data_IF_474330803809
#
_entry.id   IF_474330803809
#
_cell.length_a   1.000
_cell.length_b   1.000
_cell.length_c   1.000
_cell.angle_alpha   90.00
_cell.angle_beta   90.00
_cell.angle_gamma   90.00
#
_symmetry.space_group_name_H-M   'P 1'
#
loop_
_entity.id
_entity.type
_entity.pdbx_description
1 polymer ?
#
# COMPACT_ATOMS: atom_id res chain seq x y z
N UNK A 1 26.98 23.36 21.84
CA UNK A 1 26.74 21.98 21.29
C UNK A 1 27.67 20.81 21.48
N UNK A 2 27.67 20.04 22.50
CA UNK A 2 28.49 18.41 22.54
C UNK A 2 28.17 17.81 21.45
N UNK A 3 29.46 17.23 20.72
CA UNK A 3 29.13 16.61 19.45
C UNK A 3 29.70 15.06 20.14
N UNK A 4 28.24 14.53 19.74
CA UNK A 4 27.95 12.67 20.12
C UNK A 4 27.79 11.74 18.68
N UNK A 5 28.61 10.94 18.51
CA UNK A 5 28.74 9.82 17.85
C UNK A 5 27.54 8.99 18.72
N UNK A 6 25.93 9.03 17.67
CA UNK A 6 24.99 8.03 17.84
C UNK A 6 25.00 6.49 18.64
N UNK A 7 25.50 5.80 17.55
CA UNK A 7 25.39 4.39 17.94
C UNK A 7 26.83 3.61 18.44
N UNK A 8 27.70 4.19 18.20
CA UNK A 8 29.25 3.87 18.23
C UNK A 8 29.93 5.01 19.53
N UNK A 9 30.92 4.46 19.58
CA UNK A 9 31.86 4.67 20.60
C UNK A 9 32.99 5.95 19.44
N UNK A 10 33.21 5.89 18.39
CA UNK A 10 34.16 6.97 17.94
C UNK A 10 33.31 6.92 15.97
N UNK A 11 33.29 8.06 15.26
CA UNK A 11 32.58 8.75 14.43
C UNK A 11 33.85 8.85 13.37
N UNK A 12 33.00 8.81 11.94
CA UNK A 12 33.79 8.97 10.42
C UNK A 12 34.91 10.05 10.90
N UNK A 13 34.68 11.25 11.02
CA UNK A 13 35.18 12.54 11.37
C UNK A 13 35.53 12.53 12.45
N UNK A 14 36.17 11.51 13.72
CA UNK A 14 36.76 11.54 14.81
C UNK A 14 38.40 11.90 14.16
N UNK A 15 39.26 12.48 14.86
CA UNK A 15 40.51 12.70 14.63
C UNK A 15 41.42 11.88 14.08
N UNK A 16 41.63 10.80 14.42
CA UNK A 16 41.85 9.97 14.31
C UNK A 16 41.65 8.42 13.55
N UNK A 17 41.55 7.93 12.23
CA UNK A 17 41.18 7.13 11.20
C UNK A 17 40.83 5.86 12.19
N UNK A 18 39.33 5.26 12.74
CA UNK A 18 38.95 4.09 12.76
C UNK A 18 38.03 3.47 12.45
N UNK A 19 37.93 2.01 12.49
CA UNK A 19 36.87 1.63 11.86
C UNK A 19 35.48 1.85 12.27
N UNK A 20 34.69 2.61 11.32
CA UNK A 20 33.48 3.14 11.94
C UNK A 20 32.39 3.34 11.35
N UNK A 21 31.58 3.32 11.25
CA UNK A 21 30.55 3.20 10.07
C UNK A 21 29.73 4.59 10.67
N UNK A 22 29.76 5.31 11.66
CA UNK A 22 28.51 6.20 12.15
C UNK A 22 29.48 7.66 11.93
N UNK A 23 28.61 9.17 11.44
CA UNK A 23 29.01 10.24 11.17
C UNK A 23 28.42 10.93 13.20
N UNK A 24 29.10 12.10 13.60
CA UNK A 24 28.81 12.88 14.86
C UNK A 24 27.54 13.64 14.08
N UNK A 25 26.88 13.61 15.10
CA UNK A 25 25.74 14.91 15.68
C UNK A 25 25.98 16.20 14.79
N UNK A 26 26.88 16.36 14.85
CA UNK A 26 28.09 17.94 14.90
C UNK A 26 28.27 17.77 13.20
N UNK A 27 29.00 16.48 12.64
CA UNK A 27 28.66 16.34 10.97
C UNK A 27 27.86 16.41 10.55
N UNK A 28 26.64 16.05 10.52
CA UNK A 28 25.29 16.36 10.63
C UNK A 28 24.99 17.61 10.18
N UNK A 29 25.07 18.46 11.22
CA UNK A 29 24.62 19.82 11.49
C UNK A 29 25.90 20.35 10.27
N UNK A 30 27.26 20.29 10.92
CA UNK A 30 28.11 21.01 9.76
C UNK A 30 27.74 20.78 7.96
N UNK A 31 27.20 19.49 7.85
CA UNK A 31 27.01 19.11 5.94
C UNK A 31 26.37 19.77 6.17
N UNK A 32 24.76 19.85 6.79
CA UNK A 32 23.46 20.63 6.35
C UNK A 32 23.78 22.26 6.24
N UNK A 33 24.54 22.75 6.81
CA UNK A 33 24.89 23.95 6.99
C UNK A 33 25.81 24.22 5.33
N UNK A 34 27.15 23.57 5.72
CA UNK A 34 27.69 23.35 3.95
C UNK A 34 26.75 23.40 3.00
N UNK A 35 25.89 22.44 2.53
CA UNK A 35 24.38 22.17 1.76
C UNK A 35 23.32 23.31 1.57
N UNK A 36 23.28 23.71 2.49
CA UNK A 36 22.98 24.90 3.01
C UNK A 36 23.28 26.55 1.60
N UNK A 37 24.20 26.88 1.62
CA UNK A 37 24.68 27.95 0.97
C UNK A 37 25.43 27.88 0.27
N UNK A 38 24.10 27.39 -1.33
CA UNK A 38 24.39 27.18 -2.69
C UNK A 38 25.45 26.07 -3.26
N UNK A 39 25.72 25.33 -2.73
CA UNK A 39 26.50 24.54 -3.61
C UNK A 39 26.06 23.38 -3.81
N UNK A 40 24.89 23.48 -3.80
CA UNK A 40 24.15 22.11 -4.34
C UNK A 40 23.78 22.00 -5.74
N UNK A 41 24.27 22.74 -6.59
CA UNK A 41 24.22 22.88 -8.02
C UNK A 41 24.76 21.33 -8.74
N UNK A 42 25.80 20.85 -8.15
CA UNK A 42 26.57 20.05 -8.94
C UNK A 42 26.39 18.64 -8.02
N UNK A 43 25.94 18.69 -6.89
CA UNK A 43 25.66 17.34 -6.31
C UNK A 43 24.35 16.53 -6.56
N UNK A 44 23.27 17.52 -7.00
CA UNK A 44 22.14 17.03 -6.77
C UNK A 44 21.49 17.53 -8.33
N UNK A 45 22.39 18.15 -9.07
CA UNK A 45 22.10 18.12 -10.63
C UNK A 45 21.70 16.55 -11.31
N UNK A 46 20.63 15.78 -11.38
CA UNK A 46 20.63 14.95 -12.16
C UNK A 46 21.18 14.97 -13.81
N UNK A 47 22.11 14.57 -13.41
CA UNK A 47 23.15 14.50 -14.79
C UNK A 47 22.24 13.48 -14.89
N UNK A 48 21.82 13.45 -16.42
CA UNK A 48 20.72 11.93 -16.61
C UNK A 48 21.78 11.01 -17.10
N UNK A 49 21.94 9.59 -17.61
CA UNK A 49 22.99 8.98 -17.13
C UNK A 49 23.93 8.86 -17.51
N UNK A 50 24.89 9.18 -16.35
CA UNK A 50 25.93 9.44 -16.30
C UNK A 50 26.98 8.42 -16.98
N UNK A 51 27.38 8.91 -18.38
CA UNK A 51 28.03 8.71 -19.31
C UNK A 51 29.67 8.41 -19.14
N UNK A 52 29.47 7.72 -18.36
CA UNK A 52 30.93 6.78 -18.13
C UNK A 52 31.08 6.23 -19.34
N UNK A 53 32.26 7.30 -20.27
CA UNK A 53 33.37 6.51 -21.23
C UNK A 53 33.72 5.58 -21.26
N UNK A 54 33.84 5.04 -19.86
CA UNK A 54 34.35 3.34 -19.76
C UNK A 54 33.04 2.61 -18.69
N UNK A 55 31.81 2.54 -19.59
CA UNK A 55 30.63 2.13 -18.88
C UNK A 55 30.65 0.47 -18.88
N UNK A 56 32.00 -0.52 -19.52
CA UNK A 56 31.84 -1.38 -19.39
C UNK A 56 32.53 -2.14 -18.25
N UNK A 57 32.90 -1.48 -17.19
CA UNK A 57 33.87 -1.77 -16.01
C UNK A 57 33.16 -1.86 -15.00
N UNK A 58 32.26 -0.80 -14.39
CA UNK A 58 31.49 -0.33 -13.77
C UNK A 58 29.59 -0.47 -13.57
N UNK A 59 29.71 -1.08 -14.53
CA UNK A 59 27.86 -0.58 -14.76
C UNK A 59 27.64 -2.29 -14.27
N UNK A 60 28.31 -3.29 -15.76
CA UNK A 60 27.44 -4.58 -15.77
C UNK A 60 29.19 -5.58 -14.50
N UNK A 61 28.20 -5.95 -14.04
CA UNK A 61 28.90 -6.80 -12.91
C UNK A 61 28.08 -8.46 -12.21
N UNK A 62 28.42 -9.48 -12.98
CA UNK A 62 28.03 -10.28 -11.94
C UNK A 62 28.38 -10.75 -10.72
N UNK A 63 26.87 -10.60 -9.77
CA UNK A 63 26.85 -10.95 -8.39
C UNK A 63 26.75 -9.30 -7.62
N UNK A 64 26.10 -8.76 -8.41
CA UNK A 64 25.56 -7.28 -7.77
C UNK A 64 24.28 -7.42 -7.43
N UNK A 65 23.14 -8.86 -7.87
CA UNK A 65 22.32 -8.76 -8.06
C UNK A 65 21.34 -8.30 -8.86
N UNK A 66 21.86 -7.86 -9.98
CA UNK A 66 20.78 -7.43 -11.06
C UNK A 66 21.11 -8.26 -12.27
N UNK A 67 20.61 -8.13 -13.31
CA UNK A 67 20.43 -8.78 -14.49
C UNK A 67 20.99 -7.90 -15.57
N UNK A 68 21.96 -7.81 -15.92
CA UNK A 68 22.53 -7.12 -16.73
C UNK A 68 22.85 -7.57 -18.19
N UNK A 69 22.79 -6.83 -19.35
CA UNK A 69 23.26 -7.03 -20.97
C UNK A 69 23.20 -8.72 -21.31
N UNK A 70 24.16 -9.41 -20.87
CA UNK A 70 24.03 -10.80 -21.26
C UNK A 70 23.85 -11.83 -20.37
N UNK A 71 23.74 -11.14 -19.08
CA UNK A 71 23.52 -12.45 -17.64
C UNK A 71 22.52 -12.65 -18.16
N UNK A 72 21.96 -14.43 -17.77
CA UNK A 72 20.80 -14.73 -17.83
C UNK A 72 20.21 -14.58 -16.25
N UNK A 73 21.21 -14.79 -15.24
CA UNK A 73 20.69 -14.61 -13.88
C UNK A 73 21.56 -13.86 -12.71
N UNK A 74 21.47 -13.30 -11.83
CA UNK A 74 21.97 -12.93 -10.88
C UNK A 74 21.72 -13.08 -9.39
N UNK A 75 22.38 -14.29 -8.92
CA UNK A 75 22.14 -14.63 -7.25
C UNK A 75 23.07 -13.96 -6.23
N UNK A 76 23.88 -12.71 -6.84
CA UNK A 76 24.62 -11.85 -5.86
C UNK A 76 26.48 -12.52 -5.51
N UNK A 77 26.62 -12.00 -4.78
CA UNK A 77 27.74 -12.55 -4.09
C UNK A 77 27.85 -13.77 -4.45
N UNK A 78 29.38 -14.71 -4.54
CA UNK A 78 29.48 -16.05 -4.74
C UNK A 78 28.79 -16.85 -3.46
N UNK A 79 29.05 -16.13 -2.07
CA UNK A 79 28.36 -16.94 -1.62
C UNK A 79 26.33 -17.42 -1.33
N UNK A 80 26.09 -16.48 -1.67
CA UNK A 80 24.80 -16.30 -2.04
C UNK A 80 24.38 -17.13 -3.48
N UNK A 81 25.15 -17.21 -4.54
CA UNK A 81 24.93 -18.47 -5.42
C UNK A 81 25.81 -19.50 -5.06
N UNK A 82 26.22 -19.62 -3.89
CA UNK A 82 26.73 -21.16 -3.71
C UNK A 82 25.43 -22.05 -3.63
N UNK A 83 24.65 -21.11 -2.58
CA UNK A 83 23.05 -21.48 -1.94
C UNK A 83 21.92 -21.89 -3.12
N UNK A 84 22.59 -21.37 -3.99
CA UNK A 84 21.65 -20.69 -5.32
C UNK A 84 21.35 -22.11 -6.27
N UNK A 85 20.32 -22.71 -6.53
CA UNK A 85 20.07 -24.06 -7.57
C UNK A 85 19.97 -24.08 -8.33
N UNK A 86 19.66 -22.76 -8.97
CA UNK A 86 19.18 -22.24 -10.55
C UNK A 86 19.94 -21.42 -11.08
N UNK A 87 21.07 -20.34 -10.40
CA UNK A 87 21.72 -19.25 -10.85
C UNK A 87 23.28 -19.33 -10.39
N UNK A 88 24.51 -20.01 -11.30
CA UNK A 88 25.92 -20.11 -11.06
C UNK A 88 26.51 -18.63 -10.93
N UNK A 89 27.79 -19.04 -9.95
CA UNK A 89 28.68 -18.06 -10.31
C UNK A 89 28.91 -16.79 -10.97
N UNK A 90 29.00 -17.89 -12.59
CA UNK A 90 29.20 -16.96 -13.99
C UNK A 90 27.79 -16.38 -14.72
N UNK A 91 26.94 -15.87 -13.70
CA UNK A 91 25.83 -15.11 -13.71
C UNK A 91 24.90 -16.08 -15.37
N UNK A 92 25.00 -17.70 -15.45
CA UNK A 92 24.46 -18.35 -16.43
C UNK A 92 23.53 -19.25 -15.32
N UNK A 93 22.28 -19.51 -15.90
CA UNK A 93 21.36 -20.51 -15.50
C UNK A 93 21.74 -22.30 -15.50
N UNK A 94 22.13 -22.80 -14.00
CA UNK A 94 22.28 -24.04 -13.76
C UNK A 94 21.54 -24.92 -14.86
N UNK A 95 22.45 -25.85 -15.62
CA UNK A 95 21.02 -27.14 -16.47
C UNK A 95 19.92 -27.37 -16.05
N UNK A 96 18.92 -26.78 -16.66
CA UNK A 96 17.61 -27.16 -17.12
C UNK A 96 16.26 -25.68 -16.32
N UNK A 97 17.66 -25.28 -15.62
CA UNK A 97 16.63 -23.82 -15.44
C UNK A 97 16.53 -22.85 -16.19
N UNK A 98 15.46 -22.21 -16.33
CA UNK A 98 14.76 -20.96 -17.09
C UNK A 98 14.65 -19.73 -16.27
N UNK A 99 14.64 -19.91 -14.78
CA UNK A 99 14.60 -18.30 -14.02
C UNK A 99 15.16 -18.78 -13.06
N UNK A 100 15.37 -17.73 -11.90
CA UNK A 100 15.88 -17.92 -10.73
C UNK A 100 15.38 -16.85 -9.75
N UNK A 101 14.72 -15.71 -9.91
CA UNK A 101 14.50 -14.72 -8.73
C UNK A 101 13.07 -14.03 -9.15
N UNK A 102 12.58 -14.19 -10.73
CA UNK A 102 11.37 -13.62 -10.94
C UNK A 102 10.58 -14.02 -10.31
N UNK A 103 9.38 -13.19 -10.16
CA UNK A 103 8.12 -13.29 -9.01
C UNK A 103 6.95 -14.65 -9.31
N UNK A 104 7.63 -15.05 -11.26
CA UNK A 104 7.02 -16.39 -11.08
C UNK A 104 7.94 -17.85 -11.72
N UNK A 105 9.32 -17.59 -10.94
CA UNK A 105 9.58 -18.78 -10.42
C UNK A 105 9.22 -19.10 -9.72
N UNK A 106 9.29 -21.17 -9.48
CA UNK A 106 9.45 -21.57 -8.86
C UNK A 106 10.36 -23.11 -9.38
N UNK A 107 10.96 -23.18 -8.17
CA UNK A 107 11.87 -24.27 -8.62
C UNK A 107 12.86 -24.56 -9.81
N UNK A 108 13.18 -22.94 -10.23
CA UNK A 108 14.30 -22.87 -11.08
C UNK A 108 13.14 -23.21 -12.74
N UNK A 109 11.89 -23.16 -12.43
CA UNK A 109 10.87 -23.21 -13.78
C UNK A 109 10.05 -22.37 -13.66
N UNK A 110 8.72 -22.64 -14.12
CA UNK A 110 7.50 -21.27 -14.14
C UNK A 110 6.42 -22.23 -12.86
N UNK A 111 6.42 -20.90 -12.51
CA UNK A 111 5.32 -21.12 -11.28
C UNK A 111 3.72 -21.79 -11.78
N UNK A 112 3.26 -22.49 -10.88
CA UNK A 112 1.97 -23.11 -11.28
C UNK A 112 0.75 -21.74 -12.04
N UNK A 113 -0.15 -22.27 -12.33
CA UNK A 113 -1.13 -20.76 -12.91
C UNK A 113 -2.19 -20.74 -12.02
N UNK A 114 -2.03 -19.42 -11.34
CA UNK A 114 -3.18 -18.77 -9.81
C UNK A 114 -2.19 -19.09 -8.92
N UNK A 115 -0.73 -19.05 -9.21
CA UNK A 115 -0.46 -18.39 -8.42
C UNK A 115 0.13 -16.94 -8.05
N UNK A 116 -0.13 -16.48 -6.87
CA UNK A 116 0.04 -15.12 -6.63
C UNK A 116 1.31 -14.80 -6.89
N UNK A 117 1.39 -13.79 -7.47
CA UNK A 117 2.45 -12.76 -7.60
C UNK A 117 2.70 -11.51 -7.15
N UNK A 118 2.23 -10.70 -7.01
CA UNK A 118 1.80 -9.42 -6.57
C UNK A 118 0.39 -9.20 -5.61
N UNK A 119 0.54 -9.09 -4.81
CA UNK A 119 -0.40 -9.23 -3.69
C UNK A 119 -1.27 -7.38 -3.21
N UNK A 120 -2.40 -7.00 -3.56
CA UNK A 120 -3.47 -6.30 -3.31
C UNK A 120 -2.46 -5.33 -2.41
N UNK A 121 -2.35 -3.92 -2.92
CA UNK A 121 -1.20 -2.70 -1.86
C UNK A 121 -2.17 -2.39 -1.35
N UNK A 122 -3.20 -1.51 -1.89
CA UNK A 122 -4.09 -0.36 -1.18
C UNK A 122 -5.66 -0.87 -1.88
N UNK A 123 -6.93 -0.14 -1.22
CA UNK A 123 -7.89 -0.14 -1.74
C UNK A 123 -8.12 -0.01 -3.33
N UNK A 124 -7.07 0.74 -4.02
CA UNK A 124 -7.13 0.99 -5.01
C UNK A 124 -6.42 0.13 -6.42
N UNK A 125 -6.19 -0.95 -5.70
CA UNK A 125 -5.30 -2.01 -6.23
C UNK A 125 -5.93 -3.42 -7.02
N UNK A 126 -5.30 -4.41 -6.97
CA UNK A 126 -5.41 -5.62 -7.73
C UNK A 126 -4.55 -6.52 -7.27
N UNK A 127 -5.42 -7.92 -7.05
CA UNK A 127 -4.14 -8.69 -7.32
C UNK A 127 -4.15 -9.38 -9.12
N UNK A 128 -2.44 -9.84 -9.03
CA UNK A 128 -2.00 -10.63 -10.10
C UNK A 128 -1.70 -11.97 -9.56
N UNK A 129 -1.95 -12.87 -10.90
CA UNK A 129 -1.64 -13.79 -10.71
C UNK A 129 -0.28 -14.70 -11.98
N UNK A 130 0.23 -15.91 -11.52
CA UNK A 130 1.13 -16.55 -12.33
C UNK A 130 0.32 -16.69 -13.63
N UNK A 131 0.30 -17.05 -14.99
CA UNK A 131 -0.16 -17.56 -16.02
C UNK A 131 0.26 -19.46 -16.23
N UNK A 132 1.18 -19.39 -15.48
CA UNK A 132 2.24 -20.80 -15.69
C UNK A 132 2.86 -20.57 -16.63
N UNK A 133 2.89 -20.12 -17.68
CA UNK A 133 3.92 -20.05 -18.92
C UNK A 133 4.89 -18.87 -19.08
N UNK A 134 4.98 -17.77 -17.90
CA UNK A 134 5.91 -16.86 -18.12
C UNK A 134 6.52 -16.68 -16.41
N UNK A 135 7.62 -16.35 -16.63
CA UNK A 135 8.55 -16.35 -15.45
C UNK A 135 8.24 -15.05 -14.35
N UNK A 136 7.94 -14.07 -15.44
CA UNK A 136 7.55 -12.86 -14.38
C UNK A 136 6.07 -12.86 -14.17
N UNK A 137 5.92 -12.31 -13.03
CA UNK A 137 4.00 -11.92 -12.75
C UNK A 137 3.44 -10.78 -14.11
N UNK A 138 2.52 -10.73 -14.19
CA UNK A 138 1.93 -9.82 -15.32
C UNK A 138 2.27 -8.54 -14.96
N UNK A 139 1.76 -6.90 -15.54
CA UNK A 139 1.71 -5.94 -15.29
C UNK A 139 0.90 -5.34 -14.13
N UNK A 140 1.71 -4.93 -13.96
CA UNK A 140 0.43 -4.17 -12.53
C UNK A 140 -0.59 -3.67 -12.55
N UNK A 141 -1.93 -4.23 -11.94
CA UNK A 141 -3.28 -3.62 -12.68
C UNK A 141 -3.55 -2.99 -11.42
N UNK A 142 -4.39 -2.12 -11.95
CA UNK A 142 -5.18 -1.31 -10.31
C UNK A 142 -7.09 -1.24 -10.81
N UNK A 143 -7.69 -0.75 -10.06
CA UNK A 143 -8.92 -0.23 -10.39
C UNK A 143 -8.88 1.31 -11.60
N UNK A 144 -9.44 1.16 -12.23
CA UNK A 144 -10.03 2.03 -13.38
C UNK A 144 -9.91 3.36 -12.75
N UNK A 145 -9.23 4.00 -13.45
CA UNK A 145 -9.36 6.16 -12.64
C UNK A 145 -11.08 6.39 -12.88
N UNK A 146 -11.16 6.65 -11.40
CA UNK A 146 -12.61 7.27 -11.18
C UNK A 146 -13.15 6.46 -10.58
N UNK A 147 -12.73 5.19 -10.02
CA UNK A 147 -13.44 4.50 -9.10
C UNK A 147 -13.77 4.44 -7.85
N UNK A 148 -15.15 5.04 -7.23
CA UNK A 148 -14.99 5.44 -5.63
C UNK A 148 -14.20 4.32 -5.01
N UNK A 149 -13.49 5.31 -4.06
CA UNK A 149 -12.15 4.85 -2.80
C UNK A 149 -13.08 4.62 -1.90
N UNK A 150 -13.23 5.46 -1.12
CA UNK A 150 -14.17 6.59 -0.19
C UNK A 150 -15.31 7.47 -0.78
N UNK A 151 -16.20 7.76 0.01
CA UNK A 151 -17.09 9.05 0.37
C UNK A 151 -16.60 10.27 -0.29
N UNK A 152 -15.66 10.72 -0.20
CA UNK A 152 -14.82 11.62 -0.72
C UNK A 152 -13.35 11.58 -1.49
N UNK A 153 -13.82 10.30 -2.18
CA UNK A 153 -12.40 9.94 -2.87
C UNK A 153 -12.97 8.64 -4.10
N UNK A 154 -12.11 9.13 -5.08
CA UNK A 154 -12.05 7.99 -6.17
C UNK A 154 -10.33 7.51 -6.19
N UNK A 155 -10.54 5.93 -6.98
CA UNK A 155 -9.46 6.09 -7.77
C UNK A 155 -8.61 6.51 -8.85
N UNK A 156 -7.28 6.77 -8.97
CA UNK A 156 -6.56 7.72 -9.67
C UNK A 156 -5.03 7.05 -9.56
N UNK A 157 -4.70 6.34 -10.99
CA UNK A 157 -3.49 5.58 -11.06
C UNK A 157 -2.88 5.01 -9.74
N UNK A 158 -3.92 4.12 -9.53
CA UNK A 158 -3.86 3.09 -8.37
C UNK A 158 -4.22 3.25 -6.92
N UNK A 159 -3.79 4.29 -6.69
CA UNK A 159 -4.29 5.20 -5.56
C UNK A 159 -5.21 5.85 -5.56
N UNK A 160 -5.94 5.72 -3.62
CA UNK A 160 -7.49 6.43 -3.28
C UNK A 160 -6.31 7.94 -3.57
N UNK A 161 -7.54 9.06 -3.97
CA UNK A 161 -7.26 9.99 -4.13
C UNK A 161 -7.36 10.81 -2.88
N UNK A 162 -7.96 10.82 -1.73
CA UNK A 162 -8.22 11.09 -0.31
C UNK A 162 -7.23 11.40 0.17
N UNK A 163 -7.33 12.78 0.60
CA UNK A 163 -6.08 13.48 1.85
C UNK A 163 -6.43 12.83 2.89
N UNK A 164 -7.59 12.35 4.03
CA UNK A 164 -7.46 11.38 5.09
C UNK A 164 -6.67 9.82 4.39
N UNK A 165 -6.88 9.61 4.05
CA UNK A 165 -6.66 8.28 3.34
C UNK A 165 -4.75 7.93 3.22
N UNK A 166 -4.31 9.16 2.61
CA UNK A 166 -2.84 9.42 2.30
C UNK A 166 -2.19 9.42 3.73
N UNK A 167 -2.90 10.54 4.69
CA UNK A 167 -2.02 10.90 5.99
C UNK A 167 -2.16 9.41 6.77
N UNK A 168 -3.07 9.04 6.86
CA UNK A 168 -3.44 7.08 7.20
C UNK A 168 -2.10 6.50 7.06
N UNK A 169 -1.86 6.52 5.56
CA UNK A 169 -0.88 5.83 5.08
C UNK A 169 0.36 6.22 5.78
N UNK A 170 0.57 7.49 5.98
CA UNK A 170 1.79 8.27 6.38
C UNK A 170 2.05 7.94 8.07
N UNK A 171 1.05 8.52 8.45
CA UNK A 171 1.27 8.76 9.84
C UNK A 171 0.29 7.85 10.96
N UNK A 172 -0.40 6.95 10.46
CA UNK A 172 -1.37 5.82 10.90
C UNK A 172 -2.70 6.26 11.52
N UNK A 173 -3.93 5.16 11.51
CA UNK A 173 -4.98 4.98 11.40
C UNK A 173 -5.68 6.52 12.32
N UNK A 174 -4.85 7.19 13.13
CA UNK A 174 -5.41 8.09 13.59
C UNK A 174 -5.47 9.70 12.77
N UNK A 175 -4.45 9.60 12.24
CA UNK A 175 -3.76 11.02 11.35
C UNK A 175 -5.44 11.34 9.75
N UNK A 176 -5.65 12.71 9.90
CA UNK A 176 -6.36 13.29 8.90
C UNK A 176 -5.98 14.20 8.55
N UNK A 177 -6.83 14.45 7.30
CA UNK A 177 -6.76 15.37 6.21
C UNK A 177 -6.57 17.18 7.19
N UNK A 178 -5.32 17.76 6.98
CA UNK A 178 -5.67 18.97 7.52
C UNK A 178 -6.46 19.69 7.24
N UNK A 179 -7.06 21.20 7.87
CA UNK A 179 -7.59 22.08 7.42
C UNK A 179 -7.04 23.50 6.25
N UNK A 180 -7.94 23.47 5.60
CA UNK A 180 -7.27 24.09 4.43
C UNK A 180 -6.13 25.70 4.85
N UNK A 181 -5.98 25.89 6.04
CA UNK A 181 -5.05 26.75 6.51
C UNK A 181 -3.49 26.30 6.59
N UNK A 182 -3.58 24.94 6.98
CA UNK A 182 -2.44 24.12 6.92
C UNK A 182 -1.88 24.69 5.61
N UNK A 183 -2.31 24.14 4.41
CA UNK A 183 -1.75 24.34 3.19
C UNK A 183 -1.40 25.77 2.31
N UNK A 184 -1.55 26.87 3.77
CA UNK A 184 -0.78 28.17 3.16
C UNK A 184 0.88 27.95 3.46
N UNK A 185 1.45 27.15 3.79
CA UNK A 185 2.71 26.87 3.90
C UNK A 185 3.38 25.81 2.68
N UNK A 186 2.42 26.02 1.79
CA UNK A 186 2.66 25.75 0.52
C UNK A 186 3.02 26.99 -0.63
N UNK A 187 2.59 27.81 -0.18
CA UNK A 187 2.90 29.35 -0.54
C UNK A 187 4.92 29.73 -0.36
N UNK A 188 5.49 29.16 0.67
CA UNK A 188 6.63 29.49 0.85
C UNK A 188 7.40 29.28 0.52
N UNK A 189 7.62 27.80 -0.34
CA UNK A 189 8.84 27.34 -1.05
C UNK A 189 9.85 26.93 -0.64
N UNK A 190 9.77 26.49 0.45
CA UNK A 190 10.55 25.42 1.44
C UNK A 190 10.27 24.08 1.14
N UNK A 191 11.28 22.65 1.53
CA UNK A 191 11.12 21.93 1.90
C UNK A 191 9.89 20.80 2.15
N UNK A 192 9.03 21.84 2.81
CA UNK A 192 7.90 21.09 3.84
C UNK A 192 6.74 21.75 3.17
N UNK A 193 7.46 23.18 1.97
CA UNK A 193 5.86 23.44 1.48
C UNK A 193 6.31 24.13 0.36
N UNK A 194 5.89 23.26 -1.09
CA UNK A 194 6.11 24.09 -1.74
C UNK A 194 4.98 23.31 -3.12
N UNK A 195 4.57 23.65 -4.70
CA UNK A 195 4.15 22.53 -5.93
C UNK A 195 5.49 22.08 -6.54
N UNK A 196 6.51 22.22 -6.94
CA UNK A 196 7.52 22.04 -7.70
C UNK A 196 8.82 22.22 -7.07
N UNK A 197 9.46 20.77 -7.55
CA UNK A 197 11.03 21.17 -7.37
C UNK A 197 11.59 21.54 -8.53
N UNK A 198 12.38 22.49 -8.86
CA UNK A 198 13.12 22.09 -9.71
C UNK A 198 14.33 21.12 -10.22
N UNK A 199 15.14 21.23 -11.40
CA UNK A 199 16.20 20.52 -11.34
C UNK A 199 17.64 20.84 -10.58
N UNK A 200 17.57 21.80 -10.03
CA UNK A 200 18.57 22.26 -9.37
C UNK A 200 18.20 22.04 -7.24
N UNK A 201 17.42 20.80 -7.50
CA UNK A 201 16.23 20.68 -6.09
C UNK A 201 16.09 22.09 -5.19
N UNK A 202 15.62 23.21 -5.98
CA UNK A 202 14.81 24.50 -5.32
C UNK A 202 13.51 24.38 -5.35
N UNK A 203 13.16 24.30 -3.66
CA UNK A 203 11.30 24.51 -4.04
C UNK A 203 11.16 25.53 -4.53
N UNK A 204 10.30 25.57 -5.08
CA UNK A 204 9.00 26.86 -5.82
C UNK A 204 7.75 27.05 -4.86
N UNK A 205 7.23 28.10 -4.31
CA UNK A 205 5.84 27.86 -3.94
C UNK A 205 5.09 28.00 -4.74
N UNK A 206 4.10 27.21 -3.81
CA UNK A 206 2.28 27.37 -4.73
C UNK A 206 1.53 28.67 -5.17
N UNK A 207 1.23 29.06 -6.05
CA UNK A 207 0.09 30.09 -6.42
C UNK A 207 -1.18 29.89 -5.62
N UNK A 208 -1.73 30.86 -5.54
CA UNK A 208 -3.05 30.87 -4.83
C UNK A 208 -4.21 29.78 -5.19
N UNK A 209 -4.31 29.47 -6.30
CA UNK A 209 -5.03 28.25 -7.13
C UNK A 209 -4.44 26.88 -6.76
N UNK A 210 -3.19 26.45 -6.21
CA UNK A 210 -2.30 25.65 -6.88
C UNK A 210 -2.24 25.05 -5.31
N UNK A 211 -2.27 25.40 -3.75
CA UNK A 211 -1.86 25.25 -2.56
C UNK A 211 -2.48 24.37 -2.16
N UNK A 212 -3.34 23.84 -2.30
CA UNK A 212 -3.71 22.03 -2.13
C UNK A 212 -3.42 21.60 -2.89
N UNK A 213 -2.27 21.22 -3.93
CA UNK A 213 -1.77 20.46 -4.57
C UNK A 213 -0.44 20.09 -4.31
N UNK A 214 0.27 21.57 -3.72
CA UNK A 214 1.42 21.10 -3.02
C UNK A 214 1.72 19.82 -2.03
N UNK A 215 2.53 20.19 -0.96
CA UNK A 215 2.56 19.38 0.19
C UNK A 215 1.25 18.63 0.91
N UNK A 216 1.40 17.61 0.88
CA UNK A 216 -0.03 17.13 1.74
C UNK A 216 0.30 17.59 3.51
N UNK A 217 -0.67 17.98 4.33
CA UNK A 217 -1.25 18.49 5.43
C UNK A 217 -1.79 17.42 6.59
N UNK A 218 -1.80 16.92 7.63
CA UNK A 218 -2.29 16.15 8.19
C UNK A 218 -2.63 16.36 9.51
N UNK A 219 -3.22 16.14 10.14
CA UNK A 219 -3.95 16.59 11.67
C UNK A 219 -3.97 15.71 11.87
N UNK A 220 -4.16 15.17 13.74
CA UNK A 220 -4.21 14.05 14.86
C UNK A 220 -3.26 13.12 14.71
N UNK A 221 -1.95 13.40 13.88
CA UNK A 221 -0.80 12.84 14.19
C UNK A 221 -0.80 12.35 15.62
N UNK A 222 -0.21 10.74 15.79
CA UNK A 222 -0.16 10.47 17.38
C UNK A 222 1.41 9.86 17.37
N UNK A 223 1.34 9.16 16.18
CA UNK A 223 2.74 8.06 15.96
C UNK A 223 3.43 8.62 14.34
N UNK A 224 5.03 8.79 14.81
CA UNK A 224 5.88 9.20 13.85
C UNK A 224 6.86 7.85 13.09
N UNK A 225 6.38 7.95 11.72
CA UNK A 225 6.72 6.43 11.33
C UNK A 225 8.45 6.53 11.07
N UNK A 226 8.81 5.36 11.00
CA UNK A 226 10.15 5.35 10.69
C UNK A 226 10.24 5.62 9.24
N UNK A 227 10.74 7.27 9.00
CA UNK A 227 10.98 7.45 7.11
C UNK A 227 12.36 6.94 7.00
N UNK A 228 12.02 6.71 5.23
CA UNK A 228 13.49 6.74 4.63
C UNK A 228 14.19 7.75 5.01
N UNK A 229 15.48 7.34 4.84
CA UNK A 229 16.43 8.07 5.13
C UNK A 229 17.00 9.47 4.52
N UNK A 230 17.39 10.75 4.88
CA UNK A 230 17.29 12.03 4.92
C UNK A 230 15.67 12.50 4.21
N UNK A 231 14.70 11.65 5.17
CA UNK A 231 13.18 12.73 5.01
C UNK A 231 12.96 13.52 6.57
N UNK A 232 12.36 14.29 6.46
CA UNK A 232 11.68 14.76 7.71
C UNK A 232 10.86 14.99 7.79
N UNK A 233 9.99 15.21 8.86
CA UNK A 233 8.66 15.84 9.15
C UNK A 233 9.37 17.01 9.60
N UNK A 234 7.82 18.40 9.81
CA UNK A 234 7.38 19.10 10.01
C UNK A 234 6.40 19.21 10.98
N UNK A 235 6.22 19.98 12.22
CA UNK A 235 5.24 19.95 12.99
C UNK A 235 4.89 21.47 12.99
N UNK A 236 3.66 22.18 12.90
CA UNK A 236 3.61 23.54 13.03
C UNK A 236 2.25 24.19 13.46
N UNK A 237 2.25 25.19 14.37
CA UNK A 237 1.04 25.62 14.43
C UNK A 237 0.32 26.74 13.33
N UNK A 238 -0.68 26.55 12.22
CA UNK A 238 -1.03 27.27 10.95
C UNK A 238 -2.14 27.91 11.54
N UNK A 239 -2.32 28.69 11.87
CA UNK A 239 -4.33 29.38 11.25
C UNK A 239 -4.68 28.49 12.99
N UNK A 240 -3.89 28.05 13.88
CA UNK A 240 -4.78 27.77 15.46
C UNK A 240 -4.61 26.10 15.66
N UNK A 241 -4.17 25.41 13.90
CA UNK A 241 -4.18 24.14 13.79
C UNK A 241 -2.73 23.37 14.19
N UNK A 242 -2.70 22.72 14.55
CA UNK A 242 -1.33 21.97 14.44
C UNK A 242 -1.00 20.99 13.47
N UNK A 243 -0.71 21.37 12.27
CA UNK A 243 -0.39 21.24 11.26
C UNK A 243 1.16 20.40 11.24
N UNK A 244 0.74 18.98 10.63
CA UNK A 244 1.83 17.96 10.32
C UNK A 244 1.96 17.67 8.58
N UNK A 245 3.58 17.63 8.44
CA UNK A 245 3.58 16.99 6.95
C UNK A 245 4.99 16.96 6.75
N UNK A 246 5.76 16.11 5.52
CA UNK A 246 6.66 15.55 5.40
C UNK A 246 7.42 16.17 4.31
N UNK A 247 8.66 16.75 4.38
CA UNK A 247 9.08 17.33 3.67
C UNK A 247 9.40 16.40 2.18
N UNK A 248 10.28 16.70 1.31
CA UNK A 248 10.67 16.69 0.26
C UNK A 248 11.59 15.50 0.36
N UNK A 249 11.93 14.20 -0.78
CA UNK A 249 13.12 13.58 -0.33
C UNK A 249 13.91 14.17 -1.52
N UNK A 250 15.35 13.59 -1.26
CA UNK A 250 16.54 14.22 -1.91
C UNK A 250 17.13 13.56 -2.76
N UNK A 251 17.16 11.79 -2.57
CA UNK A 251 17.33 11.12 -3.96
C UNK A 251 17.29 10.77 -4.80
N UNK A 252 17.41 10.42 -5.77
CA UNK A 252 16.83 9.75 -6.40
C UNK A 252 16.41 8.19 -6.57
N UNK A 253 15.41 7.66 -7.09
CA UNK A 253 14.48 5.94 -7.12
C UNK A 253 13.69 6.44 -5.81
N UNK A 254 13.32 7.34 -5.24
CA UNK A 254 12.78 7.16 -3.97
C UNK A 254 11.30 7.96 -3.93
N UNK A 255 9.95 7.42 -3.78
CA UNK A 255 8.75 7.49 -3.80
C UNK A 255 8.47 8.57 -2.49
N UNK A 256 7.79 9.85 -3.65
CA UNK A 256 7.84 11.03 -2.48
C UNK A 256 6.51 10.84 -1.91
N UNK A 257 6.34 10.74 -0.75
CA UNK A 257 5.17 10.25 -0.14
C UNK A 257 4.49 11.34 0.65
N UNK A 258 5.14 12.19 0.59
CA UNK A 258 4.62 13.81 1.35
C UNK A 258 3.91 14.78 0.08
N UNK A 259 3.95 14.38 -0.72
CA UNK A 259 3.15 15.42 -2.02
C UNK A 259 2.01 14.98 -2.27
N UNK A 260 0.72 16.24 -2.24
CA UNK A 260 -0.40 15.50 -2.70
C UNK A 260 -0.33 14.84 -3.92
N UNK A 261 -1.39 13.33 -3.81
CA UNK A 261 -1.12 12.77 -5.00
C UNK A 261 -1.69 13.39 -6.44
N UNK A 262 -1.44 13.22 -7.31
CA UNK A 262 -2.24 13.33 -8.85
C UNK A 262 -3.56 12.29 -8.47
N UNK A 263 -4.80 13.22 -9.25
CA UNK A 263 -6.01 13.01 -9.18
C UNK A 263 -6.67 13.72 -7.47
N UNK A 264 -5.81 13.52 -6.65
CA UNK A 264 -6.58 14.47 -5.53
C UNK A 264 -7.58 15.74 -5.86
N UNK A 265 -8.83 15.62 -5.26
CA UNK A 265 -9.75 17.09 -5.97
C UNK A 265 -9.50 18.64 -5.10
N UNK A 266 -9.08 19.41 -5.78
CA UNK A 266 -8.42 20.33 -5.08
C UNK A 266 -9.10 22.12 -5.56
N UNK A 267 -10.17 21.82 -5.90
CA UNK A 267 -11.78 23.13 -5.78
C UNK A 267 -12.19 23.06 -7.22
N UNK A 268 -13.48 23.85 -7.24
CA UNK A 268 -13.68 24.10 -8.51
C UNK A 268 -14.36 22.78 -9.62
N UNK A 269 -13.96 21.52 -9.07
CA UNK A 269 -14.60 20.19 -10.17
C UNK A 269 -13.25 19.83 -10.51
N UNK A 270 -11.80 20.50 -10.14
CA UNK A 270 -10.67 20.16 -10.79
C UNK A 270 -9.70 19.30 -9.71
N UNK A 271 -8.80 19.09 -10.37
CA UNK A 271 -8.09 18.21 -9.64
C UNK A 271 -6.59 18.23 -10.10
N UNK A 272 -5.07 17.70 -8.54
CA UNK A 272 -3.91 17.82 -8.69
C UNK A 272 -3.36 17.21 -9.83
N UNK A 273 -3.02 17.87 -10.84
CA UNK A 273 -1.79 17.28 -11.73
C UNK A 273 0.21 18.05 -11.61
N UNK A 274 0.67 17.27 -11.20
CA UNK A 274 2.14 17.82 -11.46
C UNK A 274 2.02 19.13 -10.31
N UNK A 275 1.64 19.48 -9.14
CA UNK A 275 1.60 20.56 -8.40
C UNK A 275 0.60 21.27 -8.51
N UNK A 276 -0.38 21.39 -9.98
CA UNK A 276 -1.24 22.32 -10.22
C UNK A 276 -2.66 21.57 -10.32
N UNK A 277 -3.24 23.07 -10.13
CA UNK A 277 -5.29 23.01 -9.65
C UNK A 277 -6.08 22.81 -10.85
N UNK A 278 -5.49 22.40 -12.07
CA UNK A 278 -5.98 22.68 -13.72
C UNK A 278 -6.79 21.03 -14.20
N UNK A 279 -6.89 20.44 -14.13
CA UNK A 279 -7.17 19.07 -14.57
C UNK A 279 -8.38 18.91 -14.06
N UNK A 280 -9.47 18.81 -15.00
CA UNK A 280 -10.81 18.50 -14.84
C UNK A 280 -11.43 16.99 -14.16
N UNK A 281 -12.06 16.94 -13.39
CA UNK A 281 -12.82 15.69 -13.14
C UNK A 281 -13.04 14.75 -14.68
N UNK A 282 -13.86 15.95 -15.57
CA UNK A 282 -14.49 15.88 -16.89
C UNK A 282 -13.25 14.80 -17.63
N UNK A 283 -12.45 15.12 -17.48
CA UNK A 283 -11.15 14.36 -18.24
C UNK A 283 -10.64 12.49 -18.45
N UNK A 284 -11.30 12.31 -16.65
CA UNK A 284 -11.51 11.00 -16.08
C UNK A 284 -12.36 10.26 -17.10
N UNK A 285 -12.08 9.41 -17.82
CA UNK A 285 -13.08 8.84 -19.00
C UNK A 285 -13.02 7.21 -18.32
N UNK A 286 -14.09 7.37 -17.25
CA UNK A 286 -14.84 6.61 -16.37
C UNK A 286 -15.61 5.83 -17.09
N UNK A 287 -15.27 4.55 -17.55
CA UNK A 287 -16.32 3.52 -18.46
C UNK A 287 -16.52 2.31 -17.48
N UNK A 288 -16.89 2.36 -16.26
CA UNK A 288 -17.27 1.14 -15.66
C UNK A 288 -18.57 1.01 -15.07
N UNK A 289 -19.78 1.28 -15.59
CA UNK A 289 -20.83 1.03 -14.92
C UNK A 289 -20.92 -0.29 -14.40
N UNK A 290 -21.76 -0.76 -12.87
CA UNK A 290 -21.71 -1.65 -12.38
C UNK A 290 -21.92 -3.38 -13.44
N UNK A 291 -23.03 -2.48 -14.27
CA UNK A 291 -23.49 -3.79 -14.92
C UNK A 291 -22.55 -3.84 -16.20
N UNK A 292 -21.68 -3.48 -16.83
CA UNK A 292 -20.50 -3.65 -17.42
C UNK A 292 -20.25 -5.13 -16.83
N UNK A 293 -19.47 -5.29 -16.06
CA UNK A 293 -18.92 -6.33 -15.17
C UNK A 293 -20.41 -7.04 -14.40
N UNK A 294 -21.44 -7.47 -15.03
CA UNK A 294 -22.65 -8.23 -14.63
C UNK A 294 -22.86 -8.06 -13.01
N UNK A 295 -22.54 -6.70 -12.26
CA UNK A 295 -22.68 -6.77 -10.89
C UNK A 295 -21.57 -7.70 -10.12
N UNK A 296 -20.61 -8.17 -10.78
CA UNK A 296 -20.09 -9.52 -10.32
C UNK A 296 -18.57 -9.24 -10.43
N UNK A 297 -18.36 -7.80 -10.56
CA UNK A 297 -16.30 -7.58 -10.31
C UNK A 297 -16.36 -5.97 -10.68
N UNK A 298 -15.26 -5.38 -10.96
CA UNK A 298 -15.00 -4.15 -11.13
C UNK A 298 -14.05 -3.82 -12.56
N UNK A 299 -13.79 -2.93 -13.00
CA UNK A 299 -12.82 -2.54 -14.29
C UNK A 299 -11.06 -2.01 -13.59
N UNK A 300 -10.84 -3.09 -14.18
CA UNK A 300 -9.07 -2.69 -14.48
C UNK A 300 -8.85 -1.18 -15.03
N UNK A 301 -7.75 -0.41 -15.18
CA UNK A 301 -6.95 0.40 -15.60
C UNK A 301 -6.79 -0.03 -17.53
N UNK A 302 -6.83 -0.95 -17.96
CA UNK A 302 -7.29 -1.65 -18.63
C UNK A 302 -8.63 -1.39 -19.47
N UNK A 303 -9.69 -1.38 -18.72
CA UNK A 303 -11.03 -0.99 -18.92
C UNK A 303 -11.41 -1.95 -18.96
N UNK A 304 -11.01 -3.54 -18.52
CA UNK A 304 -11.38 -4.47 -18.72
C UNK A 304 -12.10 -5.16 -17.20
N UNK A 305 -12.68 -6.19 -16.98
CA UNK A 305 -13.67 -6.27 -15.69
C UNK A 305 -12.66 -7.56 -15.18
N UNK A 306 -12.31 -7.23 -13.84
CA UNK A 306 -12.01 -7.70 -12.62
C UNK A 306 -12.79 -8.38 -12.08
N UNK A 307 -13.29 -9.82 -12.30
CA UNK A 307 -14.44 -10.63 -11.32
C UNK A 307 -14.07 -10.98 -9.73
N UNK A 308 -15.29 -11.17 -9.53
CA UNK A 308 -15.33 -11.56 -8.36
C UNK A 308 -15.28 -12.54 -8.18
N UNK A 309 -14.40 -13.65 -7.11
CA UNK A 309 -14.12 -15.00 -6.73
C UNK A 309 -15.55 -15.88 -6.62
N UNK A 310 -15.59 -16.69 -7.47
CA UNK A 310 -16.57 -17.41 -8.09
C UNK A 310 -17.12 -16.91 -9.66
N UNK A 311 -16.70 -16.07 -10.66
CA UNK A 311 -17.17 -15.64 -11.50
C UNK A 311 -15.88 -15.32 -12.71
N UNK A 312 -15.96 -16.09 -14.08
CA UNK A 312 -14.76 -15.91 -14.96
C UNK A 312 -14.98 -14.71 -15.53
N UNK A 313 -13.72 -13.88 -16.11
CA UNK A 313 -14.01 -12.64 -17.00
C UNK A 313 -14.24 -13.27 -18.24
N UNK A 314 -14.44 -12.69 -19.70
CA UNK A 314 -14.35 -11.21 -19.14
C UNK A 314 -15.54 -10.51 -19.04
N UNK A 315 -16.38 -11.16 -18.86
CA UNK A 315 -18.07 -10.27 -17.98
C UNK A 315 -18.07 -10.46 -16.95
N UNK A 316 -17.48 -11.57 -16.36
CA UNK A 316 -18.26 -11.94 -15.26
C UNK A 316 -19.68 -12.53 -15.26
N UNK A 317 -20.09 -13.39 -16.11
CA UNK A 317 -21.30 -14.70 -16.31
C UNK A 317 -21.03 -15.47 -15.97
N UNK A 318 -19.75 -16.20 -16.45
CA UNK A 318 -19.66 -17.86 -16.32
C UNK A 318 -19.09 -17.80 -14.56
N UNK A 319 -19.73 -18.79 -14.11
CA UNK A 319 -18.85 -19.66 -13.12
C UNK A 319 -17.66 -20.09 -12.91
N UNK A 320 -16.83 -19.12 -12.28
CA UNK A 320 -15.08 -19.72 -12.23
C UNK A 320 -14.66 -19.11 -10.99
N UNK A 321 -13.18 -19.02 -11.39
CA UNK A 321 -11.99 -18.36 -10.28
C UNK A 321 -11.95 -17.46 -10.31
N UNK A 322 -12.17 -16.60 -10.56
CA UNK A 322 -12.20 -14.86 -10.13
C UNK A 322 -11.71 -14.03 -11.31
N UNK A 323 -10.52 -13.10 -11.00
CA UNK A 323 -9.60 -12.44 -11.50
C UNK A 323 -10.11 -11.69 -12.86
N UNK A 324 -9.29 -11.19 -13.58
CA UNK A 324 -9.20 -10.45 -14.62
C UNK A 324 -8.60 -11.30 -16.15
N UNK A 325 -9.22 -10.91 -17.51
CA UNK A 325 -8.05 -11.38 -18.70
C UNK A 325 -6.94 -11.04 -18.60
N UNK A 326 -6.50 -9.70 -17.79
CA UNK A 326 -5.40 -9.50 -17.59
C UNK A 326 -4.29 -9.75 -16.35
N UNK A 327 -4.84 -9.67 -15.51
CA UNK A 327 -4.13 -10.26 -14.13
C UNK A 327 -4.15 -11.87 -13.97
N UNK A 328 -4.24 -12.49 -14.43
CA UNK A 328 -4.46 -13.85 -15.03
C UNK A 328 -5.45 -14.46 -13.85
N UNK A 329 -6.25 -16.07 -13.87
CA UNK A 329 -7.50 -16.40 -12.99
C UNK A 329 -6.38 -16.81 -11.63
N UNK A 330 -7.50 -17.04 -10.18
CA UNK A 330 -7.12 -16.98 -8.88
C UNK A 330 -6.84 -18.55 -8.81
N UNK A 331 -5.87 -19.24 -8.16
CA UNK A 331 -6.39 -20.45 -8.29
C UNK A 331 -7.75 -21.27 -7.52
N UNK A 332 -8.26 -22.08 -8.66
CA UNK A 332 -9.80 -22.69 -8.56
C UNK A 332 -9.61 -23.31 -7.66
N UNK A 333 -9.04 -24.38 -6.43
CA UNK A 333 -8.77 -24.65 -5.37
C UNK A 333 -9.74 -23.48 -4.09
N UNK A 334 -10.69 -23.27 -3.95
CA UNK A 334 -11.51 -23.33 -3.16
C UNK A 334 -11.16 -23.85 -1.54
N UNK A 335 -10.49 -23.11 -0.87
CA UNK A 335 -10.17 -23.91 0.67
C UNK A 335 -11.27 -24.82 1.14
N UNK A 336 -10.97 -25.85 0.42
CA UNK A 336 -12.02 -26.64 1.13
C UNK A 336 -11.31 -27.08 2.74
N UNK A 337 -11.47 -26.11 3.58
CA UNK A 337 -11.59 -26.24 5.09
C UNK A 337 -12.02 -26.98 5.10
N UNK A 338 -11.07 -28.82 5.35
CA UNK A 338 -11.48 -29.72 6.01
C UNK A 338 -11.56 -29.22 7.27
N UNK A 339 -12.23 -29.15 7.81
CA UNK A 339 -12.58 -29.06 9.26
C UNK A 339 -12.02 -30.43 10.00
N UNK A 340 -11.58 -30.11 11.18
CA UNK A 340 -10.60 -31.29 11.53
C UNK A 340 -11.84 -32.02 12.27
N UNK A 341 -11.68 -33.29 11.87
CA UNK A 341 -12.71 -34.23 12.76
C UNK A 341 -13.27 -33.17 14.43
N UNK A 342 -12.52 -33.39 15.08
CA UNK A 342 -11.85 -33.08 16.31
C UNK A 342 -13.13 -31.27 16.04
N UNK A 343 -13.16 -30.77 15.73
CA UNK A 343 -13.83 -29.15 15.59
C UNK A 343 -14.91 -29.89 15.22
N UNK A 344 -15.55 -30.83 14.70
CA UNK A 344 -16.94 -30.89 14.08
C UNK A 344 -17.23 -31.53 15.52
N UNK A 345 -16.99 -32.74 16.40
CA UNK A 345 -17.23 -33.04 17.44
C UNK A 345 -17.27 -32.37 19.00
N UNK A 346 -16.09 -31.14 18.57
CA UNK A 346 -16.25 -30.35 19.80
C UNK A 346 -17.89 -29.01 19.78
N UNK A 347 -17.89 -28.56 18.34
CA UNK A 347 -19.39 -27.99 18.37
C UNK A 347 -20.24 -28.94 18.27
N UNK A 348 -20.67 -29.99 17.94
CA UNK A 348 -21.71 -31.56 18.13
C UNK A 348 -21.77 -31.45 20.74
N UNK A 349 -20.23 -31.23 20.75
CA UNK A 349 -20.54 -31.44 22.24
C UNK A 349 -21.46 -30.31 23.07
N UNK A 350 -20.55 -28.99 22.25
CA UNK A 350 -21.47 -28.09 22.87
C UNK A 350 -22.66 -27.53 22.41
N UNK A 351 -23.58 -28.16 21.63
CA UNK A 351 -24.51 -27.78 20.91
C UNK A 351 -25.15 -28.70 21.93
N UNK A 352 -24.56 -30.21 21.96
CA UNK A 352 -25.51 -30.95 22.84
C UNK A 352 -25.68 -30.52 24.54
N UNK A 353 -25.16 -30.02 25.16
CA UNK A 353 -24.90 -29.36 26.67
C UNK A 353 -25.71 -28.21 26.24
N UNK A 354 -25.72 -27.56 25.31
CA UNK A 354 -26.79 -26.42 25.42
C UNK A 354 -28.25 -26.78 25.28
N UNK A 355 -28.64 -28.11 24.22
CA UNK A 355 -29.88 -28.16 24.08
C UNK A 355 -30.32 -29.18 25.85
N UNK A 356 -29.34 -29.69 26.26
CA UNK A 356 -29.22 -30.54 27.47
C UNK A 356 -29.78 -29.16 28.65
N UNK A 357 -28.99 -28.16 28.47
CA UNK A 357 -29.45 -27.16 29.58
C UNK A 357 -30.90 -26.50 29.52
N UNK A 358 -30.94 -26.10 28.06
CA UNK A 358 -32.51 -26.11 27.45
C UNK A 358 -33.54 -26.89 28.26
N UNK A 359 -33.45 -28.35 27.89
CA UNK A 359 -34.52 -29.36 28.31
C UNK A 359 -34.45 -29.14 30.06
N UNK A 360 -33.38 -29.28 30.67
CA UNK A 360 -33.54 -29.06 32.11
C UNK A 360 -34.33 -28.03 32.41
N UNK A 361 -33.88 -26.51 32.07
CA UNK A 361 -34.37 -25.42 32.21
C UNK A 361 -36.26 -25.41 32.01
N UNK A 362 -36.47 -25.97 30.67
CA UNK A 362 -38.07 -26.12 30.51
C UNK A 362 -38.77 -26.96 31.41
N UNK A 363 -38.28 -28.48 31.95
CA UNK A 363 -38.48 -29.32 32.58
C UNK A 363 -39.06 -28.67 34.24
N UNK A 364 -38.19 -27.67 34.43
CA UNK A 364 -37.87 -26.92 35.65
C UNK A 364 -39.16 -25.99 35.79
N UNK A 365 -39.30 -25.29 34.27
CA UNK A 365 -40.53 -24.16 34.73
C UNK A 365 -41.61 -25.24 34.62
N UNK A 366 -42.17 -26.55 34.04
CA UNK A 366 -43.16 -27.38 33.71
C UNK A 366 -43.21 -27.61 35.08
N UNK A 367 -42.27 -28.34 35.68
CA UNK A 367 -42.53 -28.98 37.22
C UNK A 367 -43.44 -27.94 38.14
N UNK A 368 -42.60 -26.38 38.02
CA UNK A 368 -42.89 -25.46 38.68
C UNK A 368 -44.26 -25.09 38.50
N UNK A 369 -45.22 -25.60 37.92
CA UNK A 369 -46.43 -25.19 37.71
C UNK A 369 -47.35 -25.30 38.73
N UNK A 370 -47.80 -24.44 39.75
CA UNK A 370 -48.44 -24.90 40.45
C UNK A 370 -50.03 -24.75 40.38
N UNK A 371 -50.56 -25.92 40.94
CA UNK A 371 -51.60 -26.43 40.27
C UNK A 371 -52.69 -25.22 41.03
N UNK A 372 -52.94 -24.31 40.41
CA UNK A 372 -54.10 -23.30 40.94
C UNK A 372 -55.53 -23.63 40.22
N UNK A 373 -55.80 -24.44 41.54
CA UNK A 373 -57.26 -24.98 41.87
C UNK A 373 -58.18 -23.79 41.58
N UNK A 374 -59.06 -23.58 40.21
CA UNK A 374 -59.94 -22.66 39.85
C UNK A 374 -60.88 -23.60 40.44
N UNK A 375 -61.94 -23.56 41.51
CA UNK A 375 -63.40 -23.80 41.99
C UNK A 375 -64.23 -22.88 41.44
N UNK A 376 -64.85 -22.85 39.96
CA UNK A 376 -66.20 -22.46 39.64
C UNK A 376 -67.52 -23.60 40.13
N UNK A 377 -68.72 -22.26 39.79
CA UNK A 377 -70.03 -23.42 39.85
C UNK A 377 -70.83 -23.49 40.93
N UNK A 378 -72.23 -23.06 40.74
CA UNK A 378 -73.16 -22.51 39.82
C UNK A 378 -73.85 -22.08 41.15
N UNK A 379 -74.89 -20.44 40.74
CA UNK A 379 -76.03 -19.69 41.02
C UNK A 379 -77.23 -20.82 40.64
N UNK A 380 -77.94 -21.76 41.47
CA UNK A 380 -79.02 -21.79 40.34
C UNK A 380 -80.11 -21.27 41.23
N UNK A 381 -80.91 -20.46 40.40
CA UNK A 381 -81.92 -19.69 39.83
C UNK A 381 -83.30 -20.83 40.12
N UNK A 382 -83.76 -20.98 41.15
CA UNK A 382 -85.76 -21.56 40.27
C UNK A 382 -86.47 -20.84 40.65
N UNK A 383 -87.24 -20.64 39.93
CA UNK A 383 -88.47 -19.84 39.92
C UNK A 383 -89.43 -20.92 40.12
N UNK A 384 -90.60 -20.52 41.07
CA UNK A 384 -92.15 -20.48 40.64
C UNK A 384 -93.07 -22.36 41.21
N UNK A 385 -93.54 -21.94 41.53
CA UNK A 385 -94.81 -22.43 41.46
C UNK A 385 -95.62 -20.94 42.87
#
# INVERSE_FOLDING_TARGET
MDCVCQRRATCIMYRYPVLTDSFSNCSFVHTQHVLNNNIQRCLFKERGPLAYSNSSLTSIRCGNSVVEDKEQCDCGTFKQCYSNTCCESDCRFSPGSICNRETCCANCTHSPAGTLCRPIQNICDLPEYCLGKDTRCPSDFYLQDGTPCTEDGYCYQGNCTDRSMHCKEIFGEGALSAPDVCYSINKKGHRFGHCKVTDEYQPKGCADADVMCGRLQCVNVTHLPRLQEHVGFHHSIIGGSLCFGVGAHRATDTTDVGAVRPGTPCGGGNFCLQGFCNATLAAIDYNCPPSKCNYRGVCNNNRNCHCHVGWDPPLCINHGAGGSVDSGPPPRRRRSVRAGGMSLVYLRVVFGRMLALIAALLFGVATNVRTIQTTTVTEVKVRGK
#
